data_IF_799786721369
#
_entry.id   IF_799786721369
#
_cell.length_a   1.000
_cell.length_b   1.000
_cell.length_c   1.000
_cell.angle_alpha   90.00
_cell.angle_beta   90.00
_cell.angle_gamma   90.00
#
_symmetry.space_group_name_H-M   'P 1'
#
loop_
_entity.id
_entity.type
_entity.pdbx_description
1 polymer ?
#
# COMPACT_ATOMS: atom_id res chain seq x y z
N UNK A 1 -46.30 -25.34 4.37
CA UNK A 1 -46.28 -26.71 4.03
C UNK A 1 -44.91 -26.71 3.44
N UNK A 2 -44.04 -27.25 4.10
CA UNK A 2 -42.60 -27.08 3.61
C UNK A 2 -42.13 -28.91 3.75
N UNK A 3 -42.27 -29.44 2.78
CA UNK A 3 -41.51 -30.84 2.07
C UNK A 3 -40.22 -30.45 2.94
N UNK A 4 -39.99 -31.35 3.90
CA UNK A 4 -38.53 -31.49 4.48
C UNK A 4 -38.00 -31.93 3.11
N UNK A 5 -36.78 -31.75 1.95
CA UNK A 5 -36.49 -32.09 0.89
C UNK A 5 -35.17 -32.27 0.86
N UNK A 6 -34.35 -33.41 0.17
CA UNK A 6 -33.14 -33.38 0.49
C UNK A 6 -32.63 -33.01 -1.66
N UNK A 7 -31.65 -32.43 -1.94
CA UNK A 7 -31.43 -32.20 -3.10
C UNK A 7 -30.14 -32.87 -4.01
N UNK A 8 -30.32 -34.28 -3.91
CA UNK A 8 -28.60 -34.82 -4.65
C UNK A 8 -28.24 -34.42 -6.35
N UNK A 9 -27.21 -33.68 -6.03
CA UNK A 9 -26.45 -33.85 -7.64
C UNK A 9 -26.16 -34.98 -7.65
N UNK A 10 -25.25 -34.43 -9.05
CA UNK A 10 -24.52 -35.59 -9.92
C UNK A 10 -23.29 -36.09 -9.05
N UNK A 11 -22.53 -35.14 -8.25
CA UNK A 11 -21.47 -35.31 -7.66
C UNK A 11 -21.79 -36.33 -6.24
N UNK A 12 -23.18 -37.25 -6.36
CA UNK A 12 -23.47 -37.66 -4.91
C UNK A 12 -24.04 -36.84 -3.69
N UNK A 13 -23.73 -35.84 -4.25
CA UNK A 13 -23.69 -34.78 -2.57
C UNK A 13 -25.47 -34.10 -2.44
N UNK A 14 -25.70 -34.43 -1.23
CA UNK A 14 -27.03 -33.75 -0.58
C UNK A 14 -26.77 -32.34 -0.30
N UNK A 15 -27.62 -31.48 -0.63
CA UNK A 15 -28.32 -30.69 0.02
C UNK A 15 -29.69 -30.21 0.59
N UNK A 16 -29.79 -30.24 2.43
CA UNK A 16 -30.71 -30.40 2.69
C UNK A 16 -31.32 -28.69 2.78
N UNK A 17 -31.95 -27.81 2.34
CA UNK A 17 -32.37 -26.32 2.58
C UNK A 17 -32.98 -25.46 4.00
N UNK A 18 -33.59 -27.24 4.60
CA UNK A 18 -34.27 -27.03 5.53
C UNK A 18 -33.00 -26.66 6.97
N UNK A 19 -32.05 -27.39 6.61
CA UNK A 19 -30.68 -27.68 7.30
C UNK A 19 -29.60 -26.81 7.33
N UNK A 20 -29.70 -25.92 5.89
CA UNK A 20 -28.65 -25.07 5.45
C UNK A 20 -27.42 -26.24 5.47
N UNK A 21 -27.12 -27.69 5.05
CA UNK A 21 -26.25 -28.41 5.32
C UNK A 21 -25.86 -29.35 3.93
N UNK A 22 -24.62 -30.02 3.37
CA UNK A 22 -24.00 -30.25 2.34
C UNK A 22 -23.94 -31.64 2.69
N UNK A 23 -24.59 -32.31 2.47
CA UNK A 23 -23.80 -33.77 2.89
C UNK A 23 -23.27 -34.51 1.85
N UNK A 24 -22.30 -35.34 1.82
CA UNK A 24 -21.24 -36.67 1.33
C UNK A 24 -21.29 -37.37 2.22
N UNK A 25 -21.21 -38.98 1.56
CA UNK A 25 -20.52 -39.97 2.43
C UNK A 25 -19.40 -39.60 3.30
N UNK A 26 -18.80 -38.51 3.04
CA UNK A 26 -17.30 -38.69 4.30
C UNK A 26 -17.43 -37.47 5.02
N UNK A 27 -18.65 -35.98 4.98
CA UNK A 27 -18.72 -35.24 5.38
C UNK A 27 -20.22 -34.57 5.33
N UNK A 28 -20.50 -34.11 6.74
CA UNK A 28 -21.13 -32.99 6.50
C UNK A 28 -21.08 -31.75 6.85
N UNK A 29 -21.02 -30.71 5.91
CA UNK A 29 -20.42 -28.98 6.01
C UNK A 29 -21.62 -28.10 6.75
N UNK A 30 -22.02 -27.16 7.22
CA UNK A 30 -22.84 -25.98 6.76
C UNK A 30 -22.81 -25.13 6.23
N UNK A 31 -23.77 -24.71 5.52
CA UNK A 31 -23.58 -23.58 4.72
C UNK A 31 -23.63 -22.18 5.12
N UNK A 32 -22.82 -21.17 5.02
CA UNK A 32 -23.02 -19.83 5.34
C UNK A 32 -24.48 -19.38 4.88
N UNK A 33 -25.06 -17.99 5.39
CA UNK A 33 -26.23 -18.00 5.04
C UNK A 33 -26.28 -17.59 3.45
N UNK A 34 -25.30 -17.08 2.95
CA UNK A 34 -25.28 -16.24 1.48
C UNK A 34 -25.09 -17.27 0.73
N UNK A 35 -24.25 -18.63 0.96
CA UNK A 35 -24.17 -20.17 0.24
C UNK A 35 -25.49 -20.82 0.26
N UNK A 36 -25.91 -20.55 0.95
CA UNK A 36 -27.49 -21.31 1.35
C UNK A 36 -28.58 -20.87 0.30
N UNK A 37 -28.60 -18.98 0.60
CA UNK A 37 -29.19 -18.42 -0.07
C UNK A 37 -29.50 -18.76 -1.56
N UNK A 38 -28.38 -18.68 -2.32
CA UNK A 38 -27.63 -18.10 -3.99
C UNK A 38 -28.24 -19.95 -4.12
N UNK A 39 -27.42 -20.86 -3.32
CA UNK A 39 -27.72 -22.48 -3.41
C UNK A 39 -28.81 -22.40 -4.01
N UNK A 40 -30.26 -22.19 -2.74
CA UNK A 40 -31.44 -23.02 -3.34
C UNK A 40 -32.28 -21.73 -3.96
N UNK A 41 -31.51 -20.22 -4.48
CA UNK A 41 -32.02 -19.64 -5.36
C UNK A 41 -31.83 -20.41 -6.73
N UNK A 42 -30.70 -21.18 -6.97
CA UNK A 42 -30.21 -21.36 -8.06
C UNK A 42 -31.35 -22.85 -8.74
N UNK A 43 -31.11 -23.29 -7.38
CA UNK A 43 -32.11 -24.99 -7.51
C UNK A 43 -33.72 -24.60 -7.77
N UNK A 44 -34.16 -23.27 -7.17
CA UNK A 44 -35.62 -23.19 -7.62
C UNK A 44 -36.02 -22.02 -8.83
N UNK A 45 -34.83 -22.02 -9.20
CA UNK A 45 -34.89 -21.22 -10.94
C UNK A 45 -34.50 -22.12 -12.15
N UNK A 46 -35.22 -22.95 -12.23
CA UNK A 46 -34.53 -23.58 -13.89
C UNK A 46 -34.02 -23.00 -15.01
N UNK A 47 -33.85 -22.11 -14.87
CA UNK A 47 -33.39 -20.89 -16.27
C UNK A 47 -31.83 -20.25 -15.95
N UNK A 48 -31.27 -19.90 -16.37
CA UNK A 48 -30.09 -19.05 -16.39
C UNK A 48 -30.76 -17.51 -15.47
N UNK A 49 -29.67 -17.91 -14.71
CA UNK A 49 -29.73 -16.30 -13.62
C UNK A 49 -28.74 -15.46 -13.66
N UNK A 50 -29.12 -14.15 -13.53
CA UNK A 50 -28.11 -13.16 -13.92
C UNK A 50 -27.20 -12.86 -12.59
N UNK A 51 -25.85 -12.05 -12.74
CA UNK A 51 -25.26 -11.90 -11.91
C UNK A 51 -26.15 -10.93 -10.62
N UNK A 52 -26.49 -10.29 -11.45
CA UNK A 52 -27.34 -9.33 -10.34
C UNK A 52 -28.79 -9.58 -9.47
N UNK A 53 -29.28 -10.59 -10.38
CA UNK A 53 -30.13 -11.55 -9.27
C UNK A 53 -29.54 -12.73 -8.50
N UNK A 54 -28.77 -13.10 -8.62
CA UNK A 54 -27.92 -13.88 -7.32
C UNK A 54 -27.41 -12.56 -6.34
N UNK A 55 -26.42 -11.87 -6.51
CA UNK A 55 -26.23 -10.86 -5.67
C UNK A 55 -27.30 -9.93 -4.44
N UNK A 56 -28.51 -10.07 -5.52
CA UNK A 56 -29.87 -9.58 -4.68
C UNK A 56 -30.46 -10.78 -4.01
N UNK A 57 -30.12 -12.14 -4.47
CA UNK A 57 -30.78 -13.12 -3.72
C UNK A 57 -30.04 -13.29 -2.28
N UNK A 58 -28.37 -13.40 -2.60
CA UNK A 58 -27.43 -13.80 -1.45
C UNK A 58 -27.42 -12.51 -0.68
N UNK A 59 -27.69 -11.71 -0.70
CA UNK A 59 -26.92 -10.45 0.26
C UNK A 59 -28.27 -9.18 0.03
N UNK A 60 -29.77 -9.71 0.54
CA UNK A 60 -31.15 -8.58 0.28
C UNK A 60 -30.79 -7.26 1.04
N UNK A 61 -30.18 -7.27 1.76
CA UNK A 61 -29.68 -5.92 2.61
C UNK A 61 -28.79 -5.38 2.52
N UNK A 62 -27.69 -5.74 1.62
CA UNK A 62 -26.18 -5.04 1.19
C UNK A 62 -25.75 -5.01 -0.28
N UNK A 63 -24.84 -3.95 -0.10
CA UNK A 63 -24.66 -4.00 -1.12
C UNK A 63 -23.34 -4.80 -1.40
N UNK A 64 -23.13 -5.76 -2.03
CA UNK A 64 -21.64 -6.51 -2.95
C UNK A 64 -21.18 -6.52 -3.84
N UNK A 65 -20.22 -6.20 -4.49
CA UNK A 65 -19.20 -6.79 -5.51
C UNK A 65 -19.60 -7.80 -5.96
N UNK A 66 -19.40 -8.02 -7.69
CA UNK A 66 -19.74 -9.56 -7.76
C UNK A 66 -18.64 -10.04 -7.36
N UNK A 67 -16.94 -9.95 -7.14
CA UNK A 67 -15.91 -10.74 -6.37
C UNK A 67 -16.37 -11.30 -5.34
N UNK A 68 -17.13 -10.95 -4.61
CA UNK A 68 -18.09 -11.79 -3.52
C UNK A 68 -19.23 -13.20 -4.10
N UNK A 69 -19.63 -12.65 -5.00
CA UNK A 69 -20.49 -13.83 -5.65
C UNK A 69 -19.43 -14.80 -6.02
N UNK A 70 -18.58 -14.37 -6.78
CA UNK A 70 -17.49 -15.10 -7.85
C UNK A 70 -16.79 -15.95 -6.52
N UNK A 71 -16.89 -15.18 -5.00
CA UNK A 71 -16.00 -16.29 -3.39
C UNK A 71 -17.17 -17.54 -3.28
N UNK A 72 -18.46 -16.92 -3.81
CA UNK A 72 -19.30 -17.91 -3.02
C UNK A 72 -19.59 -18.95 -3.78
N UNK A 73 -19.71 -18.95 -5.35
CA UNK A 73 -19.76 -19.72 -6.67
C UNK A 73 -18.73 -20.60 -6.28
N UNK A 74 -17.43 -20.27 -6.18
CA UNK A 74 -15.84 -20.94 -5.99
C UNK A 74 -15.86 -21.68 -4.66
N UNK A 75 -16.89 -21.39 -3.65
CA UNK A 75 -16.76 -21.96 -2.33
C UNK A 75 -17.82 -23.15 -2.41
N UNK A 76 -18.90 -22.78 -2.81
CA UNK A 76 -20.02 -23.80 -3.35
C UNK A 76 -19.27 -25.24 -4.29
N UNK A 77 -18.96 -24.69 -4.95
CA UNK A 77 -18.11 -25.53 -6.56
C UNK A 77 -17.53 -26.95 -5.21
N UNK A 78 -16.29 -26.35 -4.44
CA UNK A 78 -15.56 -26.98 -3.25
C UNK A 78 -16.33 -27.73 -2.77
N UNK A 79 -17.55 -27.36 -1.76
CA UNK A 79 -18.46 -27.95 -1.15
C UNK A 79 -19.20 -29.43 -2.38
N UNK A 80 -19.78 -28.91 -2.90
CA UNK A 80 -20.73 -29.89 -4.16
C UNK A 80 -19.57 -31.09 -4.95
N UNK A 81 -18.23 -30.92 -4.45
CA UNK A 81 -17.14 -31.72 -4.86
C UNK A 81 -17.03 -31.86 -6.75
N UNK A 82 -17.42 -30.37 -6.97
CA UNK A 82 -16.62 -30.42 -8.78
C UNK A 82 -15.33 -30.83 -9.29
N UNK A 83 -15.31 -32.31 -9.89
CA UNK A 83 -13.89 -32.14 -10.68
C UNK A 83 -13.61 -31.27 -11.42
N UNK A 84 -14.81 -31.04 -12.31
CA UNK A 84 -14.39 -29.82 -13.32
C UNK A 84 -15.39 -28.72 -13.33
N UNK A 85 -15.25 -27.49 -13.35
CA UNK A 85 -15.98 -26.84 -13.47
C UNK A 85 -16.84 -26.94 -14.51
N UNK A 86 -18.17 -26.45 -13.66
CA UNK A 86 -19.64 -26.72 -14.66
C UNK A 86 -20.45 -27.92 -14.85
N UNK A 87 -19.64 -28.92 -13.38
CA UNK A 87 -20.39 -30.09 -13.14
C UNK A 87 -21.64 -30.30 -12.18
N UNK A 88 -21.62 -28.95 -11.84
CA UNK A 88 -23.06 -29.13 -11.18
C UNK A 88 -23.55 -27.24 -11.04
N UNK A 89 -22.97 -26.22 -11.09
CA UNK A 89 -22.96 -24.97 -11.32
C UNK A 89 -22.38 -24.74 -12.52
N UNK A 90 -23.18 -24.51 -13.51
CA UNK A 90 -22.72 -24.05 -15.14
C UNK A 90 -22.28 -22.70 -15.02
N UNK A 91 -21.57 -21.86 -15.90
CA UNK A 91 -21.11 -20.23 -16.05
C UNK A 91 -21.51 -20.37 -17.29
N UNK A 92 -22.58 -20.04 -17.76
CA UNK A 92 -23.01 -19.05 -19.07
C UNK A 92 -22.08 -18.16 -19.18
N UNK A 93 -21.28 -17.72 -20.43
CA UNK A 93 -20.78 -16.62 -20.56
C UNK A 93 -21.69 -15.58 -20.90
N UNK A 94 -21.25 -14.33 -20.31
CA UNK A 94 -22.73 -13.04 -20.52
C UNK A 94 -23.87 -13.04 -20.24
N UNK A 95 -24.13 -14.04 -19.06
CA UNK A 95 -25.40 -14.52 -18.67
C UNK A 95 -25.73 -14.44 -17.23
N UNK A 96 -24.91 -15.89 -16.99
CA UNK A 96 -24.90 -15.40 -15.34
C UNK A 96 -24.17 -17.49 -15.09
N UNK A 97 -25.32 -17.91 -14.21
CA UNK A 97 -25.14 -18.89 -13.50
C UNK A 97 -26.36 -20.19 -13.66
N UNK A 98 -25.98 -21.36 -13.28
CA UNK A 98 -27.35 -22.34 -13.87
C UNK A 98 -26.90 -23.83 -13.06
N UNK A 99 -27.87 -24.20 -12.50
CA UNK A 99 -27.83 -25.83 -12.02
C UNK A 99 -28.99 -26.45 -13.18
N UNK A 100 -28.38 -27.63 -13.72
CA UNK A 100 -29.57 -27.81 -14.60
C UNK A 100 -29.85 -29.35 -14.39
N UNK A 101 -28.82 -29.98 -13.18
CA UNK A 101 -29.26 -31.43 -13.12
C UNK A 101 -28.97 -31.71 -11.71
N UNK A 102 -30.13 -31.69 -10.84
CA UNK A 102 -30.06 -32.59 -9.60
C UNK A 102 -31.41 -33.46 -9.29
N UNK A 103 -31.94 -34.19 -8.51
CA UNK A 103 -32.43 -35.19 -8.14
C UNK A 103 -33.33 -34.54 -6.87
N UNK A 104 -34.79 -34.61 -6.39
CA UNK A 104 -35.57 -34.24 -5.24
C UNK A 104 -36.12 -34.78 -4.50
N UNK A 105 -35.88 -35.68 -3.41
CA UNK A 105 -36.18 -36.92 -2.50
C UNK A 105 -36.60 -36.50 -1.37
N UNK A 106 -37.88 -36.97 -0.75
CA UNK A 106 -38.34 -36.56 0.94
C UNK A 106 -37.21 -36.74 1.33
N UNK A 107 -36.54 -35.80 2.67
CA UNK A 107 -35.62 -36.17 3.77
C UNK A 107 -36.65 -36.49 4.59
N UNK A 108 -36.49 -37.77 5.56
CA UNK A 108 -36.86 -38.05 6.61
C UNK A 108 -36.22 -37.75 7.95
N UNK A 109 -37.36 -37.37 8.21
CA UNK A 109 -36.83 -37.12 9.88
C UNK A 109 -36.38 -38.28 10.52
N UNK A 110 -35.25 -38.14 10.53
CA UNK A 110 -34.26 -39.07 11.20
C UNK A 110 -33.63 -38.15 12.56
N UNK A 111 -33.94 -38.29 13.80
CA UNK A 111 -33.85 -37.11 14.65
C UNK A 111 -32.29 -37.36 15.25
N UNK A 112 -31.91 -36.15 14.62
CA UNK A 112 -30.49 -35.87 15.03
C UNK A 112 -30.10 -36.20 16.41
N UNK A 113 -28.95 -36.70 16.60
CA UNK A 113 -29.02 -37.42 17.97
C UNK A 113 -28.37 -36.21 18.88
N UNK A 114 -29.55 -35.80 20.12
CA UNK A 114 -29.38 -34.66 20.44
C UNK A 114 -28.36 -35.12 21.84
N UNK A 115 -27.13 -34.80 22.02
CA UNK A 115 -26.25 -34.43 22.89
C UNK A 115 -27.07 -35.73 24.35
N UNK A 116 -26.27 -37.03 24.41
CA UNK A 116 -26.07 -37.68 25.50
C UNK A 116 -25.37 -36.75 26.56
N UNK A 117 -26.14 -36.34 27.68
CA UNK A 117 -24.97 -36.15 28.67
C UNK A 117 -24.50 -37.31 29.15
N UNK A 118 -23.39 -37.48 28.83
CA UNK A 118 -22.36 -38.47 29.77
C UNK A 118 -22.36 -38.22 31.06
N UNK A 119 -22.73 -38.65 31.96
CA UNK A 119 -22.33 -38.50 33.51
C UNK A 119 -21.11 -39.56 33.49
N UNK A 120 -20.03 -39.11 33.29
CA UNK A 120 -18.79 -39.86 33.64
C UNK A 120 -18.61 -39.78 35.25
N UNK A 121 -18.09 -41.08 35.33
CA UNK A 121 -17.43 -41.53 36.78
C UNK A 121 -15.68 -41.86 36.41
N UNK A 122 -15.28 -40.98 36.82
CA UNK A 122 -14.08 -41.11 37.37
C UNK A 122 -12.73 -41.90 36.12
N UNK A 123 -12.14 -41.23 35.72
CA UNK A 123 -10.62 -41.24 35.46
C UNK A 123 -9.88 -40.53 34.57
N UNK A 124 -9.44 -39.27 35.36
CA UNK A 124 -8.66 -38.26 34.64
C UNK A 124 -7.29 -38.75 35.22
N UNK A 125 -6.51 -39.19 34.01
CA UNK A 125 -5.04 -38.61 35.09
C UNK A 125 -4.08 -38.83 33.45
N UNK A 126 -3.30 -37.78 32.88
CA UNK A 126 -2.13 -37.87 31.81
C UNK A 126 -2.08 -37.38 30.47
N UNK A 127 -3.25 -36.76 30.12
CA UNK A 127 -3.28 -36.52 28.81
C UNK A 127 -3.89 -34.89 28.69
N UNK A 128 -4.49 -34.31 29.33
CA UNK A 128 -5.18 -32.89 29.07
C UNK A 128 -4.05 -32.03 28.91
N UNK A 129 -2.80 -31.77 29.12
CA UNK A 129 -2.00 -30.71 28.95
C UNK A 129 -1.41 -30.69 27.75
N UNK A 130 -1.54 -31.66 26.39
CA UNK A 130 -0.77 -31.73 25.22
C UNK A 130 -1.69 -31.56 24.35
N UNK A 131 -3.31 -31.48 24.69
CA UNK A 131 -4.21 -31.27 23.72
C UNK A 131 -4.64 -30.11 23.27
N UNK A 132 -4.58 -29.18 24.64
CA UNK A 132 -4.59 -27.60 24.95
C UNK A 132 -3.90 -27.16 24.52
N UNK A 133 -2.03 -27.32 24.21
CA UNK A 133 -1.52 -26.67 23.77
C UNK A 133 -1.15 -26.45 22.48
N UNK A 134 -1.63 -27.79 21.42
CA UNK A 134 -1.81 -27.49 19.99
C UNK A 134 -3.21 -26.95 19.50
N UNK A 135 -3.95 -27.09 20.09
CA UNK A 135 -5.25 -25.82 19.49
C UNK A 135 -4.71 -24.07 20.27
N UNK A 136 -3.98 -24.22 21.16
CA UNK A 136 -3.48 -23.07 21.39
C UNK A 136 -2.38 -22.33 20.37
N UNK A 137 -1.97 -23.42 19.95
CA UNK A 137 -0.50 -23.32 19.30
C UNK A 137 -1.22 -23.48 17.20
N UNK A 138 -2.07 -23.83 17.07
CA UNK A 138 -3.45 -23.53 16.24
C UNK A 138 -3.48 -21.92 15.98
N UNK A 139 -4.18 -22.25 17.52
CA UNK A 139 -5.01 -21.07 17.46
C UNK A 139 -3.94 -19.30 17.26
N UNK A 140 -2.75 -19.46 18.05
CA UNK A 140 -1.49 -18.50 17.75
C UNK A 140 -0.75 -18.37 16.17
N UNK A 141 -0.76 -19.39 15.89
CA UNK A 141 -0.50 -19.24 14.53
C UNK A 141 -1.42 -18.67 13.17
N UNK A 142 -2.87 -19.10 13.63
CA UNK A 142 -4.06 -18.49 12.96
C UNK A 142 -3.61 -17.10 13.11
N UNK A 143 -3.63 -17.01 14.29
CA UNK A 143 -3.77 -14.88 14.76
C UNK A 143 -2.41 -14.69 14.56
N UNK A 144 -1.50 -15.43 14.30
CA UNK A 144 -0.46 -14.20 13.65
C UNK A 144 -0.60 -14.46 12.25
N UNK A 145 -0.97 -14.96 11.70
CA UNK A 145 -1.19 -15.39 9.50
C UNK A 145 -2.19 -14.01 9.54
N UNK A 146 -3.06 -13.89 10.18
CA UNK A 146 -3.99 -12.74 10.20
C UNK A 146 -3.72 -11.50 10.05
N UNK A 147 -2.53 -11.58 10.86
CA UNK A 147 -2.04 -9.68 11.39
C UNK A 147 -0.98 -9.26 10.54
N UNK A 148 -0.73 -10.05 9.14
CA UNK A 148 0.21 -9.76 8.73
C UNK A 148 0.63 -7.98 8.13
N UNK A 149 -0.59 -7.68 8.09
CA UNK A 149 -0.74 -6.01 8.30
C UNK A 149 -0.28 -4.98 9.65
N UNK A 150 0.67 -5.47 10.09
CA UNK A 150 1.27 -4.72 11.14
C UNK A 150 1.48 -3.34 11.01
N UNK A 151 0.44 -2.39 11.45
CA UNK A 151 1.18 -1.00 11.33
C UNK A 151 2.32 -0.53 12.21
N UNK A 152 3.12 0.12 11.34
CA UNK A 152 4.08 0.67 12.02
C UNK A 152 3.66 1.66 12.63
N UNK A 153 4.05 1.51 14.50
CA UNK A 153 3.40 2.71 15.33
C UNK A 153 3.78 4.33 14.93
N UNK A 154 2.29 4.76 14.94
CA UNK A 154 2.52 6.22 14.54
C UNK A 154 3.47 7.02 15.29
N UNK A 155 5.01 7.09 14.34
CA UNK A 155 5.69 7.78 14.70
C UNK A 155 5.51 9.08 15.14
N UNK A 156 5.73 9.93 16.39
CA UNK A 156 5.48 11.22 16.96
C UNK A 156 6.44 12.38 16.42
N UNK A 157 6.57 12.77 15.09
CA UNK A 157 7.33 13.76 15.09
C UNK A 157 6.82 15.06 15.61
N UNK A 158 8.71 15.58 15.96
CA UNK A 158 8.88 16.80 16.48
C UNK A 158 9.42 17.76 15.26
N UNK A 159 8.79 19.16 15.07
CA UNK A 159 9.04 20.35 13.90
C UNK A 159 9.41 21.30 15.12
N UNK A 160 10.22 21.97 14.17
CA UNK A 160 10.84 23.35 14.53
C UNK A 160 10.94 23.93 13.25
N UNK A 161 10.33 25.53 12.96
CA UNK A 161 10.50 26.37 12.48
C UNK A 161 11.28 27.42 12.52
N UNK A 162 12.48 28.19 11.57
CA UNK A 162 13.11 29.04 11.67
C UNK A 162 13.58 30.09 10.57
N UNK A 163 13.61 31.05 10.49
CA UNK A 163 14.05 32.03 9.49
C UNK A 163 15.76 32.32 9.57
N UNK A 164 16.27 32.14 8.58
CA UNK A 164 17.74 32.76 8.37
C UNK A 164 17.60 33.56 7.25
N UNK A 165 17.81 34.69 7.66
CA UNK A 165 17.32 35.99 6.43
C UNK A 165 16.14 36.07 5.81
N UNK A 166 16.02 35.51 4.37
CA UNK A 166 15.25 35.41 3.93
C UNK A 166 14.51 33.95 3.36
N UNK A 167 15.14 32.73 4.34
CA UNK A 167 14.99 31.63 4.13
C UNK A 167 14.32 31.30 5.06
N UNK A 168 13.19 30.49 5.23
CA UNK A 168 12.34 29.77 5.88
C UNK A 168 12.87 28.45 6.03
N UNK A 169 12.66 27.40 7.01
CA UNK A 169 13.10 26.44 7.10
C UNK A 169 12.35 25.27 8.26
N UNK A 170 12.03 24.58 8.15
CA UNK A 170 11.27 23.38 9.04
C UNK A 170 12.09 22.63 9.29
N UNK A 171 12.80 21.94 10.13
CA UNK A 171 13.14 21.10 10.61
C UNK A 171 12.58 20.11 11.41
N UNK A 172 12.90 18.71 10.94
CA UNK A 172 12.00 17.63 11.57
C UNK A 172 12.87 16.46 12.00
N UNK A 173 12.00 16.15 13.12
CA UNK A 173 13.10 14.89 13.79
C UNK A 173 11.86 13.73 14.74
N UNK A 174 12.40 12.91 15.26
CA UNK A 174 11.85 11.78 16.11
C UNK A 174 12.10 12.24 17.54
N UNK A 175 13.32 13.23 18.29
CA UNK A 175 13.79 14.01 18.62
C UNK A 175 14.40 15.02 18.90
N UNK A 176 14.23 15.79 19.95
CA UNK A 176 15.11 17.37 20.17
C UNK A 176 16.56 17.21 19.65
N UNK A 177 17.53 16.20 20.07
CA UNK A 177 18.71 16.17 19.84
C UNK A 177 19.15 15.70 18.48
N UNK A 178 18.19 15.35 17.67
CA UNK A 178 18.46 14.98 15.92
C UNK A 178 17.82 16.58 15.55
N UNK A 179 16.99 17.13 15.63
CA UNK A 179 16.43 18.89 15.46
C UNK A 179 17.78 19.16 15.65
N UNK A 180 18.46 19.60 16.99
CA UNK A 180 19.74 20.71 16.98
C UNK A 180 20.86 19.68 16.36
N UNK A 181 21.14 18.97 16.26
CA UNK A 181 22.64 18.05 15.34
C UNK A 181 22.41 18.82 14.00
N UNK A 182 21.04 18.23 13.04
CA UNK A 182 20.84 18.80 11.53
C UNK A 182 20.71 20.28 11.35
N UNK A 183 20.66 21.31 12.65
CA UNK A 183 20.23 22.65 12.68
C UNK A 183 21.06 23.13 12.74
N UNK A 184 22.21 22.68 13.62
CA UNK A 184 23.89 23.09 13.73
C UNK A 184 24.17 22.66 12.61
N UNK A 185 24.55 21.40 11.57
CA UNK A 185 25.34 21.27 10.82
C UNK A 185 24.79 22.08 9.54
N UNK A 186 23.53 22.78 9.69
CA UNK A 186 22.81 23.13 8.31
C UNK A 186 23.36 24.64 8.23
N UNK A 187 23.55 25.31 9.58
CA UNK A 187 23.68 26.27 9.85
C UNK A 187 24.91 26.86 10.14
N UNK A 188 25.85 25.75 10.29
CA UNK A 188 27.20 25.73 10.03
C UNK A 188 27.86 26.28 8.32
N UNK A 189 27.13 24.58 7.35
CA UNK A 189 27.02 25.45 6.24
C UNK A 189 26.61 26.16 5.40
N UNK A 190 25.30 26.62 6.11
CA UNK A 190 24.55 28.53 5.34
C UNK A 190 25.84 29.35 5.82
N UNK A 191 26.30 29.92 6.76
CA UNK A 191 27.17 30.47 7.13
C UNK A 191 28.52 30.18 6.15
N UNK A 192 29.32 28.98 5.67
CA UNK A 192 30.31 28.90 5.43
C UNK A 192 30.13 29.40 3.69
N UNK A 193 28.68 29.09 3.50
CA UNK A 193 28.66 29.72 1.82
C UNK A 193 27.87 30.97 2.09
N UNK A 194 27.41 32.12 2.59
CA UNK A 194 27.28 33.52 2.95
C UNK A 194 28.55 33.78 3.21
N UNK A 195 29.81 33.38 3.57
CA UNK A 195 31.21 33.88 3.56
C UNK A 195 31.50 33.63 1.99
N UNK A 196 31.32 32.72 1.24
CA UNK A 196 31.96 32.64 0.27
C UNK A 196 31.68 33.34 -0.54
N UNK A 197 30.09 33.61 -0.96
CA UNK A 197 29.30 34.02 -1.77
C UNK A 197 28.56 35.39 -1.37
N UNK A 198 28.86 36.95 -1.62
CA UNK A 198 28.53 37.81 -1.05
C UNK A 198 28.35 38.74 -2.82
N UNK A 199 26.70 38.98 -3.28
CA UNK A 199 25.94 38.73 -2.01
C UNK A 199 25.68 36.73 -2.28
N UNK A 200 24.75 36.50 -1.11
CA UNK A 200 24.45 34.95 -1.10
C UNK A 200 23.54 34.83 -2.31
N UNK A 201 24.24 33.71 -2.68
CA UNK A 201 22.98 32.90 -3.95
C UNK A 201 22.24 32.06 -3.31
N UNK A 202 21.87 31.36 -2.30
CA UNK A 202 20.86 30.53 -1.41
C UNK A 202 19.94 31.43 -0.94
N UNK A 203 19.37 32.10 -1.35
CA UNK A 203 18.13 33.00 -0.75
C UNK A 203 16.79 33.28 -1.18
N UNK A 204 16.30 33.63 -0.26
CA UNK A 204 14.80 33.09 -0.78
C UNK A 204 14.02 31.77 -1.18
N UNK A 205 14.22 30.76 -0.10
CA UNK A 205 14.48 29.45 -0.19
C UNK A 205 13.24 29.22 0.98
N UNK A 206 12.34 28.02 0.44
CA UNK A 206 11.83 27.01 1.57
C UNK A 206 12.04 26.24 1.76
N UNK A 207 12.73 25.90 2.63
CA UNK A 207 13.08 24.46 2.87
C UNK A 207 12.64 23.22 3.74
N UNK A 208 12.99 22.37 3.59
CA UNK A 208 12.23 21.35 4.51
C UNK A 208 13.50 20.64 5.15
N UNK A 209 14.16 20.02 6.27
CA UNK A 209 14.84 19.00 7.20
C UNK A 209 14.74 18.03 8.06
N UNK A 210 15.31 16.89 7.44
CA UNK A 210 14.72 15.19 8.51
C UNK A 210 16.07 15.13 8.82
N UNK A 211 16.16 14.42 9.98
CA UNK A 211 16.61 13.58 10.50
C UNK A 211 16.20 12.45 11.64
N UNK A 212 16.62 11.17 10.95
CA UNK A 212 16.20 10.01 11.57
C UNK A 212 16.55 8.78 10.49
N UNK A 213 16.00 7.74 11.23
CA UNK A 213 16.40 6.51 10.42
C UNK A 213 17.72 5.75 10.15
N UNK A 214 18.60 6.61 10.66
CA UNK A 214 20.10 7.07 10.36
C UNK A 214 20.50 7.38 9.07
N UNK A 215 19.41 8.80 8.47
CA UNK A 215 20.04 9.73 8.04
C UNK A 215 19.56 10.95 7.96
N UNK A 216 19.79 11.81 6.61
CA UNK A 216 19.50 13.08 6.22
C UNK A 216 18.77 13.27 5.81
N UNK A 217 17.39 13.99 5.06
CA UNK A 217 16.94 14.28 4.38
C UNK A 217 16.63 15.95 4.10
N UNK A 218 16.79 16.53 3.08
CA UNK A 218 16.88 18.14 2.87
C UNK A 218 16.09 18.40 1.64
N UNK A 219 15.43 18.77 1.59
CA UNK A 219 14.69 19.49 0.50
C UNK A 219 13.95 21.29 0.56
N UNK A 220 14.05 21.88 -0.70
CA UNK A 220 13.86 23.08 -1.00
C UNK A 220 13.55 23.59 -2.22
N UNK A 221 12.94 24.31 -2.52
CA UNK A 221 12.16 25.39 -3.41
C UNK A 221 12.85 27.18 -3.19
N UNK A 222 13.37 27.87 -4.70
CA UNK A 222 13.75 28.89 -4.44
C UNK A 222 11.77 29.74 -3.97
N UNK A 223 11.69 30.40 -3.83
CA UNK A 223 10.16 31.10 -3.76
C UNK A 223 10.04 32.73 -4.43
N UNK A 224 8.61 32.41 -4.96
CA UNK A 224 8.39 33.98 -5.19
C UNK A 224 7.65 35.12 -4.02
N UNK A 225 7.36 36.57 -4.33
CA UNK A 225 6.71 37.38 -3.12
C UNK A 225 5.72 36.83 -2.83
N UNK A 226 4.97 35.74 -3.25
CA UNK A 226 3.58 35.05 -2.62
C UNK A 226 4.10 34.10 -2.12
N UNK A 227 5.53 33.46 -1.26
CA UNK A 227 5.97 32.36 -0.75
C UNK A 227 5.53 31.13 -1.77
N UNK A 228 5.19 31.12 -2.89
CA UNK A 228 5.22 30.11 -3.86
C UNK A 228 6.37 29.67 -4.66
N UNK A 229 6.37 28.40 -4.47
CA UNK A 229 8.10 27.68 -5.01
C UNK A 229 7.92 27.91 -6.84
N UNK A 230 8.99 28.47 -7.25
CA UNK A 230 9.29 28.67 -8.42
C UNK A 230 9.62 27.11 -8.97
N UNK A 231 9.05 27.05 -10.39
CA UNK A 231 9.66 26.14 -11.58
C UNK A 231 10.50 25.68 -11.65
N UNK A 232 11.14 24.16 -11.22
CA UNK A 232 12.62 23.62 -11.41
C UNK A 232 13.47 23.93 -10.54
N UNK A 233 13.11 24.88 -9.54
CA UNK A 233 13.89 25.26 -8.29
C UNK A 233 13.94 24.11 -7.01
N UNK A 234 13.02 23.01 -7.23
CA UNK A 234 12.68 22.46 -6.23
C UNK A 234 13.94 21.22 -6.16
N UNK A 235 14.81 21.09 -5.18
CA UNK A 235 15.69 20.45 -4.85
C UNK A 235 15.20 19.11 -4.15
N UNK A 236 15.62 18.06 -3.58
CA UNK A 236 15.43 16.91 -2.30
C UNK A 236 16.96 15.99 -2.56
N UNK A 237 17.44 15.92 -1.39
CA UNK A 237 18.56 15.34 -1.23
C UNK A 237 18.29 13.90 -0.30
N UNK A 238 18.86 13.26 -0.27
CA UNK A 238 18.81 12.17 1.05
C UNK A 238 20.46 11.60 1.33
N UNK A 239 20.59 11.46 2.05
CA UNK A 239 22.25 11.94 2.32
C UNK A 239 22.27 10.77 3.77
N UNK A 240 23.27 9.65 4.02
CA UNK A 240 23.68 9.05 5.29
C UNK A 240 24.53 9.41 5.96
N UNK A 241 24.80 9.53 7.30
CA UNK A 241 25.18 9.87 8.28
C UNK A 241 26.75 10.55 8.39
N UNK A 242 27.49 9.53 7.68
CA UNK A 242 28.91 9.47 7.44
C UNK A 242 28.87 10.48 5.99
N UNK A 243 28.04 10.95 4.98
CA UNK A 243 28.20 11.43 3.96
C UNK A 243 27.87 12.91 3.91
N UNK A 244 27.62 13.17 5.66
CA UNK A 244 27.35 14.66 5.41
C UNK A 244 28.80 15.56 5.24
N UNK A 245 29.86 15.41 5.16
CA UNK A 245 30.75 16.00 5.09
C UNK A 245 30.38 16.26 3.70
N UNK A 246 30.58 15.61 2.60
CA UNK A 246 30.43 15.70 0.58
C UNK A 246 29.31 16.48 0.87
N UNK A 247 27.94 16.26 1.64
CA UNK A 247 26.94 17.15 1.05
C UNK A 247 27.00 18.95 1.72
N UNK A 248 28.15 18.99 2.89
CA UNK A 248 28.33 20.50 2.95
C UNK A 248 28.80 21.03 2.46
N UNK A 249 30.25 20.20 1.71
CA UNK A 249 30.93 20.68 0.73
C UNK A 249 30.59 21.60 -0.47
N UNK A 250 29.35 20.21 -0.83
CA UNK A 250 28.61 20.71 -1.82
C UNK A 250 27.85 22.23 -1.28
N UNK A 251 26.90 22.35 -0.47
CA UNK A 251 26.18 23.56 -0.16
C UNK A 251 26.94 24.68 0.05
N UNK A 252 28.36 24.26 0.62
CA UNK A 252 29.28 25.73 0.79
C UNK A 252 29.57 26.08 -0.75
N UNK A 253 29.91 25.39 -1.70
CA UNK A 253 30.09 25.44 -2.80
C UNK A 253 29.31 25.68 -4.14
N UNK A 254 28.26 24.94 -4.02
CA UNK A 254 26.86 25.04 -4.98
C UNK A 254 26.63 26.71 -5.35
N UNK A 255 26.44 26.91 -6.54
CA UNK A 255 25.69 27.81 -7.21
C UNK A 255 24.89 27.53 -7.84
N UNK A 256 24.23 26.22 -8.20
CA UNK A 256 23.15 25.67 -8.49
C UNK A 256 21.96 26.20 -8.19
N UNK A 257 20.57 26.76 -8.93
CA UNK A 257 19.78 27.09 -8.67
C UNK A 257 18.07 27.06 -9.16
N UNK A 258 18.56 26.29 -10.35
CA UNK A 258 17.43 25.34 -11.09
C UNK A 258 18.00 23.83 -11.39
N UNK A 259 17.33 22.56 -11.69
CA UNK A 259 17.65 22.14 -11.63
C UNK A 259 17.16 21.16 -13.43
N UNK A 260 17.80 20.50 -13.82
CA UNK A 260 17.75 20.16 -15.27
C UNK A 260 16.74 19.16 -15.47
N UNK A 261 16.01 19.04 -16.75
CA UNK A 261 14.89 18.07 -16.65
C UNK A 261 15.46 16.91 -17.12
N UNK A 262 15.25 16.19 -16.65
CA UNK A 262 15.92 14.78 -16.69
C UNK A 262 15.32 14.14 -18.04
N UNK A 263 16.35 13.08 -19.02
CA UNK A 263 15.73 12.65 -20.32
C UNK A 263 15.72 11.40 -20.10
N UNK A 264 14.01 10.73 -19.49
CA UNK A 264 13.93 9.18 -19.70
C UNK A 264 13.31 8.72 -20.86
N UNK A 265 14.20 8.32 -21.63
CA UNK A 265 13.44 7.11 -23.22
C UNK A 265 12.84 6.36 -22.74
N UNK A 266 11.76 6.38 -22.17
CA UNK A 266 10.17 5.51 -22.76
C UNK A 266 9.40 5.48 -23.78
N UNK A 267 10.42 5.49 -25.26
CA UNK A 267 9.27 4.93 -26.48
C UNK A 267 8.40 4.35 -25.96
N UNK A 268 7.41 4.88 -26.35
CA UNK A 268 5.67 3.52 -25.84
C UNK A 268 5.08 3.86 -24.48
N UNK A 269 5.63 4.58 -23.67
CA UNK A 269 5.04 4.55 -22.16
C UNK A 269 4.48 5.62 -22.46
N UNK A 270 3.12 5.52 -21.72
CA UNK A 270 2.23 6.74 -21.30
C UNK A 270 2.78 7.52 -20.09
N UNK A 271 2.80 8.73 -20.70
CA UNK A 271 3.20 10.02 -19.78
C UNK A 271 2.38 10.10 -18.19
N UNK A 272 3.81 9.87 -17.52
CA UNK A 272 3.47 9.99 -15.89
C UNK A 272 2.16 10.53 -15.50
N UNK A 273 1.54 10.41 -14.15
CA UNK A 273 0.38 11.20 -13.54
C UNK A 273 1.59 12.59 -12.44
N UNK A 274 2.53 11.97 -12.35
CA UNK A 274 3.63 12.86 -11.59
C UNK A 274 4.61 12.36 -11.85
N UNK A 275 6.41 13.10 -11.05
CA UNK A 275 7.57 13.18 -11.44
C UNK A 275 8.05 13.22 -10.13
N UNK A 276 8.61 12.55 -9.68
CA UNK A 276 9.47 12.79 -8.26
C UNK A 276 11.50 12.70 -8.76
N UNK A 277 11.71 13.73 -8.21
CA UNK A 277 13.16 14.08 -8.47
C UNK A 277 14.07 13.71 -7.09
N UNK A 278 15.27 12.77 -7.04
CA UNK A 278 15.72 12.83 -5.86
C UNK A 278 16.88 12.70 -6.06
N UNK A 279 17.61 13.56 -5.26
CA UNK A 279 19.41 13.66 -4.96
C UNK A 279 19.54 12.73 -4.37
N UNK A 280 20.88 12.20 -4.33
CA UNK A 280 22.00 11.33 -3.15
C UNK A 280 23.53 11.85 -3.44
N UNK A 281 23.89 11.95 -2.67
CA UNK A 281 25.25 12.39 -2.39
C UNK A 281 26.28 12.02 -1.78
N UNK A 282 26.44 10.64 -2.28
CA UNK A 282 27.12 9.17 -1.99
C UNK A 282 28.32 9.00 -2.42
N UNK A 283 29.30 7.91 -2.05
CA UNK A 283 30.40 7.13 -2.62
C UNK A 283 29.84 6.13 -4.01
N UNK A 284 28.54 6.53 -4.09
CA UNK A 284 28.00 5.25 -4.82
C UNK A 284 28.29 5.21 -6.81
N UNK A 285 28.31 6.28 -7.53
CA UNK A 285 28.16 6.73 -8.46
C UNK A 285 27.02 6.65 -8.91
N UNK A 286 25.98 6.86 -7.94
CA UNK A 286 24.28 6.92 -8.49
C UNK A 286 24.12 8.85 -8.21
N UNK A 287 24.06 8.86 -9.03
CA UNK A 287 23.80 11.00 -8.54
C UNK A 287 22.29 11.05 -8.57
N UNK A 288 21.11 10.89 -8.63
CA UNK A 288 20.06 11.17 -8.76
C UNK A 288 18.99 9.47 -8.90
N UNK A 289 17.93 9.90 -8.38
CA UNK A 289 16.44 8.66 -8.85
C UNK A 289 15.74 9.43 -9.64
N UNK A 290 14.90 8.73 -10.45
CA UNK A 290 13.81 9.89 -11.14
C UNK A 290 12.47 8.55 -10.84
N UNK A 291 11.38 9.19 -10.67
CA UNK A 291 10.41 8.06 -9.85
C UNK A 291 9.09 8.18 -10.85
N UNK A 292 8.22 7.98 -11.95
CA UNK A 292 7.21 8.02 -12.74
C UNK A 292 6.01 7.73 -11.94
N UNK A 293 4.96 8.26 -11.41
CA UNK A 293 3.65 7.91 -10.88
C UNK A 293 2.17 7.86 -11.70
N UNK A 294 2.24 6.64 -11.48
CA UNK A 294 0.50 6.75 -12.49
C UNK A 294 -0.36 6.27 -11.27
N UNK A 295 -1.13 7.06 -11.47
CA UNK A 295 -2.06 7.14 -10.34
C UNK A 295 -3.44 6.91 -10.97
N UNK A 296 -4.30 5.84 -10.11
CA UNK A 296 -5.56 5.57 -11.31
C UNK A 296 -6.78 5.39 -9.54
N UNK A 297 -7.95 6.11 -10.31
CA UNK A 297 -8.97 6.46 -8.89
C UNK A 297 -9.85 5.09 -9.20
N UNK A 298 -9.48 4.06 -8.31
CA UNK A 298 -10.46 3.20 -8.53
C UNK A 298 -11.85 3.06 -7.57
N UNK A 299 -11.73 3.86 -6.40
CA UNK A 299 -12.31 4.35 -5.13
C UNK A 299 -12.61 5.62 -4.77
N UNK A 300 -13.54 6.34 -4.26
CA UNK A 300 -13.47 7.80 -3.94
C UNK A 300 -12.44 7.99 -2.55
N UNK A 301 -12.23 7.20 -1.88
CA UNK A 301 -11.50 7.01 -0.70
C UNK A 301 -10.00 6.39 -0.61
N UNK A 302 -9.48 6.04 -2.08
CA UNK A 302 -8.50 5.10 -2.11
C UNK A 302 -7.75 5.19 -3.65
N UNK A 303 -6.33 5.34 -4.05
CA UNK A 303 -5.77 5.36 -4.83
C UNK A 303 -5.15 4.34 -5.46
N UNK A 304 -5.03 3.93 -6.63
CA UNK A 304 -4.39 2.86 -7.11
C UNK A 304 -3.04 3.46 -7.64
N UNK A 305 -1.24 3.26 -7.38
CA UNK A 305 -0.51 3.82 -7.69
C UNK A 305 0.75 2.42 -8.64
N UNK A 306 1.14 2.87 -9.28
CA UNK A 306 1.89 2.18 -9.86
C UNK A 306 3.67 3.14 -10.16
N UNK A 307 4.35 2.88 -9.94
CA UNK A 307 5.55 3.47 -9.41
C UNK A 307 6.60 2.65 -10.72
N UNK A 308 7.23 3.48 -11.46
CA UNK A 308 8.40 3.19 -12.24
C UNK A 308 9.69 4.18 -11.77
N UNK A 309 10.94 3.25 -11.33
CA UNK A 309 11.79 4.19 -10.10
C UNK A 309 13.08 4.16 -11.59
N UNK A 310 13.52 4.91 -11.79
CA UNK A 310 14.93 4.93 -12.78
C UNK A 310 16.27 5.46 -11.52
N UNK A 311 17.62 4.64 -11.68
CA UNK A 311 18.62 6.51 -11.32
C UNK A 311 19.78 6.20 -12.58
N UNK A 312 20.27 7.29 -12.16
CA UNK A 312 21.25 8.03 -12.81
C UNK A 312 22.87 8.08 -12.91
N UNK A 313 23.73 7.27 -13.41
CA UNK A 313 24.90 6.97 -13.21
C UNK A 313 25.84 8.68 -13.37
N UNK A 314 27.03 8.63 -12.89
CA UNK A 314 27.32 10.22 -12.07
C UNK A 314 28.27 10.49 -13.69
N UNK A 315 28.77 9.40 -14.65
CA UNK A 315 29.26 9.84 -15.67
C UNK A 315 28.38 9.63 -16.85
N UNK A 316 27.20 9.58 -17.00
CA UNK A 316 26.46 8.96 -18.09
C UNK A 316 24.91 9.93 -18.16
N UNK A 317 24.68 9.79 -19.04
CA UNK A 317 23.46 10.99 -19.28
C UNK A 317 21.96 9.73 -19.24
N UNK A 318 22.32 8.01 -18.99
CA UNK A 318 21.72 7.39 -19.16
C UNK A 318 20.74 7.12 -17.90
N UNK A 319 19.53 6.45 -18.01
CA UNK A 319 18.62 6.18 -17.17
C UNK A 319 18.53 4.47 -16.55
N UNK A 320 18.77 3.98 -16.09
CA UNK A 320 18.37 2.44 -15.82
C UNK A 320 17.58 2.25 -14.96
N UNK A 321 16.76 1.42 -14.79
CA UNK A 321 15.92 0.93 -14.15
C UNK A 321 16.10 0.45 -13.07
N UNK A 322 15.46 1.05 -12.13
CA UNK A 322 15.91 0.40 -10.69
C UNK A 322 14.78 -0.37 -10.51
N UNK A 323 13.43 -0.59 -10.13
CA UNK A 323 12.32 -0.70 -9.74
C UNK A 323 11.20 -0.47 -10.10
N UNK A 324 10.21 -1.29 -10.41
CA UNK A 324 8.55 -1.56 -10.45
C UNK A 324 7.83 -1.60 -9.29
N UNK A 325 7.15 -0.50 -8.91
CA UNK A 325 6.32 -1.08 -7.72
C UNK A 325 4.69 -0.89 -7.82
N UNK A 326 3.70 -1.33 -7.07
CA UNK A 326 2.11 -0.66 -7.32
C UNK A 326 1.91 -0.57 -5.59
N UNK A 327 1.12 0.06 -5.23
CA UNK A 327 0.66 -0.16 -3.85
C UNK A 327 -0.69 0.81 -4.24
N UNK A 328 -1.76 0.53 -2.88
CA UNK A 328 -2.95 1.70 -2.90
C UNK A 328 -2.39 2.43 -1.92
N UNK A 329 -3.00 3.85 -1.97
CA UNK A 329 -2.69 4.60 -0.98
C UNK A 329 -4.09 5.31 -0.89
N UNK A 330 -4.31 5.31 0.70
CA UNK A 330 -5.36 5.97 1.48
C UNK A 330 -5.08 6.99 2.62
N UNK A 331 -6.07 8.01 2.27
CA UNK A 331 -5.73 9.08 3.29
C UNK A 331 -6.58 8.67 4.93
N UNK A 332 -6.03 8.89 5.78
CA UNK A 332 -6.23 8.56 6.92
C UNK A 332 -6.36 10.10 8.28
N UNK A 333 -7.05 9.83 9.32
CA UNK A 333 -7.29 10.85 10.32
C UNK A 333 -5.52 11.26 10.69
N UNK A 334 -5.63 12.60 10.67
CA UNK A 334 -3.97 12.87 10.74
C UNK A 334 -3.68 13.16 12.04
N UNK A 335 -3.29 12.51 12.66
CA UNK A 335 -2.62 12.79 13.94
C UNK A 335 -0.89 13.32 14.23
N UNK A 336 -0.65 13.72 13.03
CA UNK A 336 0.48 14.41 12.85
C UNK A 336 0.88 15.70 12.70
N UNK A 337 2.20 16.33 12.47
CA UNK A 337 2.13 17.88 12.85
C UNK A 337 1.80 18.25 11.18
N UNK A 338 1.85 17.53 10.33
CA UNK A 338 1.84 18.18 8.97
C UNK A 338 0.54 18.07 8.60
N UNK A 339 0.48 18.67 7.40
CA UNK A 339 -1.06 18.92 6.28
C UNK A 339 -1.97 17.93 6.11
N UNK A 340 -1.54 16.44 6.18
CA UNK A 340 -2.37 15.27 5.87
C UNK A 340 -1.36 14.22 6.25
N UNK A 341 -2.03 13.02 6.62
CA UNK A 341 -1.30 11.77 6.43
C UNK A 341 -1.80 10.91 5.40
N UNK A 342 -1.34 10.18 4.88
CA UNK A 342 -1.83 9.32 4.40
C UNK A 342 -0.95 7.50 4.99
N UNK A 343 -1.79 6.62 4.40
CA UNK A 343 -1.14 5.04 4.33
C UNK A 343 -0.96 4.14 3.27
N UNK A 344 0.07 3.98 2.61
CA UNK A 344 0.51 3.14 1.36
C UNK A 344 0.19 2.03 1.82
N UNK A 345 -0.12 1.04 1.16
CA UNK A 345 -0.15 0.20 1.31
C UNK A 345 0.12 -1.06 0.26
N UNK A 346 1.35 -1.73 0.50
CA UNK A 346 1.83 -2.84 -0.27
C UNK A 346 1.16 -3.40 -1.57
N UNK A 347 1.30 -3.72 -3.04
CA UNK A 347 0.57 -4.63 -3.37
C UNK A 347 1.67 -5.62 -4.43
N UNK A 348 2.64 -4.83 -5.14
CA UNK A 348 3.98 -5.75 -5.77
C UNK A 348 4.64 -4.66 -5.95
N UNK A 349 6.03 -6.17 -6.04
CA UNK A 349 7.26 -5.13 -6.03
C UNK A 349 8.59 -6.15 -6.86
N UNK A 350 8.48 -5.25 -7.81
CA UNK A 350 9.96 -6.09 -8.46
C UNK A 350 11.11 -5.42 -8.71
N UNK A 351 12.31 -5.80 -8.37
CA UNK A 351 13.46 -5.47 -8.66
C UNK A 351 14.48 -5.37 -9.87
N UNK A 352 14.49 -4.12 -10.78
CA UNK A 352 14.88 -4.34 -12.38
C UNK A 352 16.68 -4.17 -12.35
N UNK A 353 16.94 -3.49 -11.48
CA UNK A 353 18.33 -3.08 -11.15
C UNK A 353 19.04 -4.13 -11.42
N UNK A 354 20.17 -4.04 -12.23
CA UNK A 354 21.15 -4.91 -13.04
C UNK A 354 22.83 -4.21 -12.13
N UNK A 355 23.64 -5.22 -11.14
CA UNK A 355 25.12 -4.68 -11.01
C UNK A 355 25.57 -3.91 -12.63
N UNK A 356 26.39 -3.05 -12.25
CA UNK A 356 27.18 -2.21 -13.17
C UNK A 356 28.79 -1.71 -12.11
N UNK A 357 30.00 -2.17 -13.36
CA UNK A 357 31.11 -1.61 -12.79
C UNK A 357 31.85 -0.29 -12.46
N UNK A 358 30.38 0.61 -12.58
CA UNK A 358 30.38 1.73 -12.82
C UNK A 358 30.01 2.39 -11.10
N UNK A 359 28.68 1.19 -10.38
CA UNK A 359 28.14 1.81 -9.40
C UNK A 359 28.60 0.96 -8.32
N UNK A 360 29.38 1.27 -7.44
CA UNK A 360 29.95 0.85 -5.85
C UNK A 360 28.43 0.82 -5.05
N UNK A 361 27.98 -0.46 -5.17
CA UNK A 361 26.59 -0.93 -4.43
C UNK A 361 26.39 -1.14 -2.88
N UNK A 362 27.38 -1.37 -2.44
CA UNK A 362 27.79 -1.27 -0.51
C UNK A 362 27.86 0.12 -0.02
N UNK A 363 28.42 1.60 -0.71
CA UNK A 363 27.90 2.72 -0.61
C UNK A 363 26.90 3.65 -1.05
N UNK A 364 26.01 3.14 -1.73
CA UNK A 364 24.43 3.27 -2.76
C UNK A 364 23.52 3.58 -1.30
N UNK A 365 23.34 5.07 -1.24
CA UNK A 365 21.90 5.53 -0.09
C UNK A 365 20.93 5.12 -1.19
N UNK A 366 21.10 5.11 -2.52
CA UNK A 366 19.88 4.86 -3.42
C UNK A 366 19.46 3.24 -3.07
N UNK A 367 20.39 2.17 -3.50
CA UNK A 367 20.03 1.04 -3.60
C UNK A 367 19.52 0.64 -2.00
N UNK A 368 19.96 0.97 -1.23
CA UNK A 368 19.69 0.70 0.49
C UNK A 368 18.08 1.44 0.44
N UNK A 369 18.08 2.69 0.19
CA UNK A 369 16.73 3.13 0.97
C UNK A 369 15.99 1.82 -0.12
N UNK A 370 15.73 2.14 -1.71
CA UNK A 370 14.92 0.80 -2.65
C UNK A 370 14.86 -0.74 -2.14
N UNK A 371 16.17 -0.46 -1.38
CA UNK A 371 16.19 -2.33 -0.76
C UNK A 371 15.24 -2.51 0.53
N UNK A 372 14.93 -1.44 1.31
CA UNK A 372 14.22 -1.48 2.77
C UNK A 372 12.67 -1.27 1.98
N UNK A 373 12.37 -0.82 0.52
CA UNK A 373 11.24 -0.29 0.15
C UNK A 373 11.20 -1.56 -0.16
N UNK A 374 11.05 -2.65 -0.65
CA UNK A 374 11.34 -3.77 -1.38
C UNK A 374 11.02 -4.62 -0.31
N UNK A 375 11.45 -4.67 1.11
CA UNK A 375 11.62 -5.58 2.03
C UNK A 375 10.13 -4.88 2.85
N UNK A 376 9.83 -3.57 2.94
CA UNK A 376 8.12 -3.39 3.51
C UNK A 376 6.78 -3.63 2.34
N UNK A 377 7.14 -4.09 0.65
CA UNK A 377 6.63 -4.26 0.56
C UNK A 377 6.35 -5.47 0.07
N UNK A 378 7.47 -6.58 0.17
CA UNK A 378 7.56 -8.40 0.37
C UNK A 378 6.66 -8.36 1.67
N UNK A 379 7.35 -7.83 2.97
CA UNK A 379 6.18 -8.26 4.02
C UNK A 379 4.68 -7.51 4.23
N UNK A 380 4.55 -6.79 3.14
CA UNK A 380 3.08 -6.38 3.10
C UNK A 380 2.58 -5.24 4.15
N UNK A 381 3.79 -4.36 4.85
CA UNK A 381 4.21 -3.63 6.01
C UNK A 381 3.35 -2.41 5.47
N UNK A 382 2.41 -2.01 6.49
CA UNK A 382 1.49 -0.60 6.58
C UNK A 382 2.64 0.38 6.64
N UNK A 383 2.90 1.90 5.43
CA UNK A 383 3.57 2.75 5.77
C UNK A 383 2.83 3.85 5.52
N UNK A 384 3.38 5.04 6.60
CA UNK A 384 2.98 6.34 6.32
C UNK A 384 3.60 7.07 5.82
N UNK A 385 2.66 8.18 5.04
CA UNK A 385 3.38 9.11 4.59
C UNK A 385 2.69 10.57 4.46
N UNK A 386 3.92 11.62 5.02
CA UNK A 386 3.28 13.08 5.43
C UNK A 386 3.17 13.81 4.14
N UNK A 387 1.91 14.64 4.25
CA UNK A 387 2.26 16.11 3.17
C UNK A 387 2.64 17.11 3.88
N UNK A 388 3.86 17.75 3.98
CA UNK A 388 4.43 18.53 4.14
C UNK A 388 3.90 20.56 3.53
N UNK A 389 4.05 20.40 2.36
CA UNK A 389 3.55 20.90 1.17
C UNK A 389 2.99 20.89 0.04
N UNK A 390 1.79 21.70 -0.30
CA UNK A 390 1.13 21.89 -1.45
C UNK A 390 1.10 22.94 -1.78
N UNK A 391 0.84 23.32 -3.56
CA UNK A 391 0.88 24.05 -4.29
C UNK A 391 0.27 23.69 -5.52
N UNK A 392 -0.38 24.72 -6.65
CA UNK A 392 -0.52 23.95 -7.82
C UNK A 392 0.71 23.14 -8.69
N UNK A 393 0.19 21.81 -9.10
CA UNK A 393 1.44 21.02 -9.78
C UNK A 393 2.66 20.63 -8.89
N UNK A 394 2.57 20.86 -7.51
CA UNK A 394 3.73 20.62 -6.54
C UNK A 394 3.57 20.08 -5.54
N UNK A 395 3.97 19.27 -4.98
CA UNK A 395 3.58 18.79 -3.59
C UNK A 395 5.04 18.20 -2.78
N UNK A 396 5.00 18.12 -1.48
CA UNK A 396 6.22 18.09 -1.00
C UNK A 396 5.53 16.69 0.40
N UNK A 397 6.17 16.08 -0.35
CA UNK A 397 5.67 14.47 0.99
C UNK A 397 7.48 14.08 1.81
N UNK A 398 6.80 13.91 3.16
CA UNK A 398 7.57 12.91 3.65
C UNK A 398 7.57 11.31 3.91
N UNK A 399 8.27 10.77 3.86
CA UNK A 399 8.46 9.19 3.81
C UNK A 399 9.90 8.81 4.64
N UNK A 400 9.25 8.50 6.11
CA UNK A 400 10.68 8.11 7.32
C UNK A 400 11.62 7.45 6.18
N UNK A 401 11.36 6.24 5.55
CA UNK A 401 12.64 5.46 5.08
C UNK A 401 13.21 5.93 4.14
N UNK A 402 12.69 6.97 3.18
CA UNK A 402 13.60 7.62 2.04
C UNK A 402 13.14 9.14 2.01
N UNK A 403 13.05 9.92 3.35
CA UNK A 403 13.30 11.58 3.75
C UNK A 403 11.91 11.81 2.66
N UNK A 404 12.43 13.33 2.51
CA UNK A 404 11.54 14.53 1.84
C UNK A 404 12.12 14.67 0.68
N UNK A 405 10.76 14.59 -0.23
CA UNK A 405 10.74 14.90 -1.59
C UNK A 405 9.82 14.88 -2.36
N UNK A 406 10.06 16.04 -3.54
CA UNK A 406 9.43 16.93 -4.15
C UNK A 406 8.18 15.77 -5.63
N UNK A 407 6.93 16.19 -5.15
CA UNK A 407 6.28 15.44 -6.28
C UNK A 407 5.43 16.65 -7.07
N UNK A 408 6.31 16.39 -8.55
CA UNK A 408 5.46 17.41 -9.78
C UNK A 408 4.27 17.04 -10.21
N UNK A 409 3.45 16.99 -10.27
CA UNK A 409 1.98 16.56 -10.86
C UNK A 409 1.74 17.02 -11.97
N UNK A 410 1.53 16.27 -13.22
CA UNK A 410 0.55 16.68 -14.49
C UNK A 410 -0.76 17.48 -14.62
N UNK A 411 -1.39 16.98 -13.02
CA UNK A 411 -2.30 17.51 -12.60
C UNK A 411 -2.72 18.61 -12.04
N UNK A 412 -3.33 20.13 -12.08
CA UNK A 412 -3.05 21.42 -11.33
C UNK A 412 -3.12 20.51 -9.52
N UNK A 413 -4.30 19.86 -8.84
CA UNK A 413 -4.20 19.20 -7.59
C UNK A 413 -4.18 18.16 -7.82
N UNK A 414 -3.36 17.42 -7.05
CA UNK A 414 -3.18 15.76 -6.92
C UNK A 414 -4.51 15.38 -6.24
N UNK A 415 -5.44 14.43 -6.41
CA UNK A 415 -6.56 14.03 -5.93
C UNK A 415 -6.42 13.28 -4.32
N UNK A 416 -5.44 12.79 -4.13
CA UNK A 416 -4.91 12.15 -3.28
C UNK A 416 -5.14 13.01 -2.32
N UNK A 417 -4.73 14.25 -2.13
CA UNK A 417 -4.78 14.89 -0.60
C UNK A 417 -5.80 15.82 -1.12
N UNK A 418 -6.56 16.13 -1.77
CA UNK A 418 -7.82 16.77 -2.23
C UNK A 418 -9.21 16.61 -1.05
N UNK A 419 -9.00 16.88 -0.14
CA UNK A 419 -9.82 17.11 1.06
C UNK A 419 -10.17 18.14 1.94
N UNK A 420 -9.54 19.45 1.99
CA UNK A 420 -9.58 20.66 2.74
C UNK A 420 -9.50 21.65 2.70
N UNK A 421 -8.76 21.90 1.22
CA UNK A 421 -8.12 23.10 0.75
C UNK A 421 -9.93 23.92 0.14
N UNK A 422 -10.06 24.46 0.66
CA UNK A 422 -12.00 25.57 0.24
C UNK A 422 -11.34 25.50 -0.56
N UNK A 423 -12.49 25.18 -2.03
CA UNK A 423 -12.10 26.39 -3.42
C UNK A 423 -12.66 27.57 -2.52
N UNK A 424 -11.91 28.38 -2.44
CA UNK A 424 -11.97 29.94 -2.29
C UNK A 424 -12.56 30.18 -3.45
N UNK A 425 -13.65 30.35 -3.93
CA UNK A 425 -14.35 31.84 -5.29
C UNK A 425 -13.40 32.73 -5.03
#
# INVERSE_FOLDING_TARGET
>A
MSSNEQIKFRTEVYFIPSLGIIQSADSTQKLNLSEQKILSFLINNHRPVTKEELLKAGWPERVVSEASLFQVIRALRVKLHEHRKGDVIETLPRVGYQITQFERFPYPLKKVPSEKQKRFRKKVFGFSLLATATVLAASAVIYWNIDDFTPLEETRFLTENVTWDSNKLTFIADNRDDIEDIKHKLSTAYQMHTAKFNPPIIQNIKGYAYKGQGLYSIAWCKVDNKQACLPNTDFAYTIEEQDWKRFSDFLVSTTRTVRESPIIQTDLAREPTAQVHMNYMDGSGIQSKIVHYYISNNNPDSFSYSYMSFITEAKTDFHHALSVRAATISMVENHSPFLATATLRPDMFHWAYQPSDVIIEDKSTALKTEAQMRDDFRHKRIVYSYLLYQQPFLDLVFYPATGIYWINNSTKYNKLFNSTVSEEK
#
